data_IF_409961214642
#
_entry.id   IF_409961214642
#
_cell.length_a   1.000
_cell.length_b   1.000
_cell.length_c   1.000
_cell.angle_alpha   90.00
_cell.angle_beta   90.00
_cell.angle_gamma   90.00
#
_symmetry.space_group_name_H-M   'P 1'
#
loop_
_entity.id
_entity.type
_entity.pdbx_description
1 polymer ?
#
# COMPACT_ATOMS: atom_id res chain seq x y z
N UNK A 1 75.33 -19.17 -3.99
CA UNK A 1 76.31 -18.84 -5.00
C UNK A 1 75.22 -17.56 -5.90
N UNK A 2 76.23 -16.14 -5.74
CA UNK A 2 76.04 -15.17 -6.28
C UNK A 2 75.02 -14.31 -6.22
N UNK A 3 75.30 -13.12 -5.16
CA UNK A 3 75.56 -11.55 -5.42
C UNK A 3 74.82 -10.94 -6.27
N UNK A 4 74.58 -10.22 -5.96
CA UNK A 4 74.38 -8.66 -5.52
C UNK A 4 74.76 -7.46 -6.84
N UNK A 5 74.08 -6.68 -6.15
CA UNK A 5 74.58 -4.86 -6.31
C UNK A 5 73.30 -3.98 -5.41
N UNK A 6 73.72 -3.28 -4.91
CA UNK A 6 72.33 -2.28 -4.71
C UNK A 6 73.26 -0.88 -5.78
N UNK A 7 72.48 -0.15 -5.51
CA UNK A 7 72.93 0.77 -6.53
C UNK A 7 71.97 1.82 -5.78
N UNK A 8 72.45 3.19 -4.37
CA UNK A 8 71.88 4.10 -3.92
C UNK A 8 71.88 5.57 -5.21
N UNK A 9 70.62 5.89 -5.32
CA UNK A 9 70.75 7.17 -5.71
C UNK A 9 69.86 8.15 -4.68
N UNK A 10 70.82 8.69 -4.27
CA UNK A 10 70.20 9.89 -3.41
C UNK A 10 70.84 11.45 -4.08
N UNK A 11 69.97 12.72 -4.38
CA UNK A 11 70.54 13.77 -4.52
C UNK A 11 70.50 14.16 -6.08
N UNK A 12 69.18 14.96 -6.61
CA UNK A 12 69.05 15.99 -7.24
C UNK A 12 67.51 16.04 -7.68
N UNK A 13 66.92 17.36 -6.91
CA UNK A 13 66.42 18.33 -7.63
C UNK A 13 65.93 18.88 -6.15
N UNK A 14 66.76 20.22 -6.33
CA UNK A 14 66.06 21.08 -5.25
C UNK A 14 65.01 22.15 -6.36
N UNK A 15 64.47 23.30 -5.50
CA UNK A 15 64.18 24.08 -5.17
C UNK A 15 63.57 24.77 -6.52
N UNK A 16 62.03 24.40 -6.87
CA UNK A 16 61.36 25.76 -7.36
C UNK A 16 59.83 25.42 -7.62
N UNK A 17 59.09 25.37 -6.70
CA UNK A 17 57.24 25.99 -6.75
C UNK A 17 56.85 25.80 -5.88
N UNK A 18 57.10 27.27 -5.52
CA UNK A 18 56.26 27.53 -4.07
C UNK A 18 56.37 29.48 -4.13
N UNK A 19 55.32 29.96 -5.21
CA UNK A 19 54.71 31.28 -5.06
C UNK A 19 53.61 31.24 -6.14
N UNK A 20 52.83 30.63 -6.07
CA UNK A 20 51.41 30.96 -6.76
C UNK A 20 50.01 30.30 -5.92
N UNK A 21 50.35 29.49 -4.82
CA UNK A 21 49.10 29.21 -4.51
C UNK A 21 48.82 29.75 -2.98
N UNK A 22 49.65 31.25 -2.68
CA UNK A 22 49.02 32.21 -1.47
C UNK A 22 47.54 33.09 -1.88
N UNK A 23 47.41 33.42 -3.15
CA UNK A 23 46.20 34.38 -3.17
C UNK A 23 44.70 33.16 -3.18
N UNK A 24 45.18 31.71 -3.78
CA UNK A 24 43.77 30.87 -3.83
C UNK A 24 43.08 30.40 -2.82
N UNK A 25 44.26 30.32 -1.46
CA UNK A 25 43.38 29.91 -0.01
C UNK A 25 42.44 30.78 0.34
N UNK A 26 42.99 32.52 -0.19
CA UNK A 26 42.27 33.03 0.78
C UNK A 26 41.07 33.75 0.05
N UNK A 27 40.63 33.02 -0.94
CA UNK A 27 39.32 33.41 -1.79
C UNK A 27 38.81 32.13 -1.20
N UNK A 28 39.41 30.72 -0.83
CA UNK A 28 38.11 29.84 -0.70
C UNK A 28 37.36 29.76 0.61
N UNK A 29 37.52 30.41 1.48
CA UNK A 29 36.72 31.22 2.64
C UNK A 29 35.91 32.25 1.70
N UNK A 30 36.28 33.43 1.29
CA UNK A 30 35.31 34.23 0.41
C UNK A 30 34.07 33.23 -0.69
N UNK A 31 34.70 32.23 -1.58
CA UNK A 31 33.76 31.61 -1.71
C UNK A 31 32.60 30.93 -0.69
N UNK A 32 32.93 30.28 0.07
CA UNK A 32 31.85 29.61 0.77
C UNK A 32 31.35 31.18 1.94
N UNK A 33 31.36 32.06 1.98
CA UNK A 33 30.80 32.79 2.57
C UNK A 33 29.80 33.40 1.24
N UNK A 34 29.88 33.43 -0.02
CA UNK A 34 29.35 33.91 -1.24
C UNK A 34 28.18 33.17 -1.27
N UNK A 35 28.64 31.62 -1.32
CA UNK A 35 27.59 30.20 -1.37
C UNK A 35 26.68 30.37 -0.36
N UNK A 36 26.84 31.19 0.80
CA UNK A 36 26.14 30.79 1.99
C UNK A 36 25.28 31.88 1.73
N UNK A 37 25.31 33.22 1.48
CA UNK A 37 24.67 34.36 1.65
C UNK A 37 23.55 33.97 0.18
N UNK A 38 24.15 33.30 -0.91
CA UNK A 38 23.37 33.20 -2.01
C UNK A 38 22.52 32.04 -1.43
N UNK A 39 22.54 30.84 -0.88
CA UNK A 39 21.69 30.05 -0.05
C UNK A 39 20.64 30.83 0.55
N UNK A 40 21.23 31.81 1.18
CA UNK A 40 20.43 32.40 2.25
C UNK A 40 19.41 33.47 1.45
N UNK A 41 19.84 34.35 0.36
CA UNK A 41 19.15 34.51 -0.15
C UNK A 41 17.57 34.29 -1.17
N UNK A 42 17.68 32.95 -1.42
CA UNK A 42 17.56 32.27 -2.09
C UNK A 42 15.86 31.73 -1.20
N UNK A 43 16.51 31.23 -0.04
CA UNK A 43 15.35 31.00 1.04
C UNK A 43 14.82 31.91 1.67
N UNK A 44 15.07 33.37 1.53
CA UNK A 44 14.72 34.73 1.81
C UNK A 44 13.33 35.18 0.74
N UNK A 45 13.98 34.90 -0.29
CA UNK A 45 12.92 34.56 -1.89
C UNK A 45 11.50 33.80 -1.67
N UNK A 46 11.80 32.71 -1.11
CA UNK A 46 10.70 31.56 -0.77
C UNK A 46 9.94 31.49 0.16
N UNK A 47 10.78 32.63 1.39
CA UNK A 47 9.93 32.86 2.30
C UNK A 47 8.88 34.36 1.96
N UNK A 48 9.43 34.50 0.91
CA UNK A 48 8.25 36.11 0.81
C UNK A 48 6.82 35.62 0.08
N UNK A 49 7.07 34.60 -0.63
CA UNK A 49 5.76 34.13 -1.08
C UNK A 49 4.54 34.08 0.05
N UNK A 50 3.59 35.04 -0.28
CA UNK A 50 1.96 35.35 0.07
C UNK A 50 1.64 34.42 0.59
N UNK A 51 1.13 34.86 2.41
CA UNK A 51 -0.22 34.04 3.02
C UNK A 51 -1.31 33.86 2.06
N UNK A 52 -1.40 32.46 1.51
CA UNK A 52 -2.74 32.71 0.82
C UNK A 52 -3.79 32.65 1.41
N UNK A 53 -4.75 33.74 0.59
CA UNK A 53 -5.95 33.82 0.60
C UNK A 53 -6.52 32.56 0.57
N UNK A 54 -7.47 32.17 1.28
CA UNK A 54 -8.63 31.14 1.65
C UNK A 54 -9.30 31.04 0.22
N UNK A 55 -8.55 30.73 -0.96
CA UNK A 55 -9.95 30.25 -1.69
C UNK A 55 -10.85 29.15 -1.54
N UNK A 56 -11.89 29.74 -1.85
CA UNK A 56 -13.05 28.99 -1.36
C UNK A 56 -12.77 27.91 -2.33
N UNK A 57 -12.35 26.83 -2.24
CA UNK A 57 -12.04 25.59 -3.36
C UNK A 57 -13.91 25.09 -4.04
N UNK A 58 -13.63 24.93 -4.99
CA UNK A 58 -15.03 24.49 -5.54
C UNK A 58 -14.39 22.85 -5.68
N UNK A 59 -15.90 22.20 -5.74
CA UNK A 59 -16.12 20.63 -5.23
C UNK A 59 -15.45 19.57 -5.58
N UNK A 60 -14.38 19.86 -6.63
CA UNK A 60 -13.08 19.50 -6.87
C UNK A 60 -11.63 19.62 -7.59
N UNK A 61 -11.63 20.71 -6.78
CA UNK A 61 -10.76 21.25 -7.14
C UNK A 61 -9.32 21.14 -6.54
N UNK A 62 -9.34 20.66 -5.76
CA UNK A 62 -8.26 19.34 -5.14
C UNK A 62 -7.71 18.24 -6.07
N UNK A 63 -8.61 18.03 -7.12
CA UNK A 63 -8.19 17.09 -8.08
C UNK A 63 -7.25 17.42 -8.67
N UNK A 64 -6.12 17.40 -9.39
CA UNK A 64 -5.35 18.00 -10.41
C UNK A 64 -5.70 16.84 -11.79
N UNK A 65 -6.82 16.96 -12.57
CA UNK A 65 -7.01 15.85 -13.58
C UNK A 65 -5.72 16.34 -14.78
N UNK A 66 -4.98 15.07 -15.34
CA UNK A 66 -4.00 15.28 -16.09
C UNK A 66 -4.16 14.42 -17.17
N UNK A 67 -3.70 13.87 -18.29
CA UNK A 67 -3.92 12.77 -19.44
C UNK A 67 -3.75 11.70 -18.15
N UNK A 68 -4.38 10.40 -18.60
CA UNK A 68 -4.09 8.94 -17.56
C UNK A 68 -2.94 9.08 -18.00
N UNK A 69 -2.27 8.56 -17.04
CA UNK A 69 -0.86 7.97 -16.85
C UNK A 69 -0.96 6.15 -17.83
N UNK A 70 -0.28 6.35 -18.71
CA UNK A 70 0.24 5.18 -19.49
C UNK A 70 -1.43 5.10 -20.78
N UNK A 71 -1.99 6.61 -20.96
CA UNK A 71 -2.72 6.69 -22.01
C UNK A 71 -1.87 6.54 -23.65
N UNK A 72 -2.18 5.37 -23.82
CA UNK A 72 -1.79 4.84 -25.96
C UNK A 72 -1.47 3.30 -25.28
N UNK A 73 -0.80 2.97 -24.17
CA UNK A 73 0.06 2.00 -24.06
C UNK A 73 -1.13 0.28 -24.45
N UNK A 74 -0.63 -0.18 -25.15
CA UNK A 74 -1.32 -1.55 -24.72
C UNK A 74 -1.66 -2.38 -23.67
N UNK A 75 -2.67 -3.28 -23.81
CA UNK A 75 -3.07 -3.29 -22.54
C UNK A 75 -3.15 -3.06 -20.97
N UNK A 76 -3.59 -1.32 -21.29
CA UNK A 76 -3.87 -0.55 -20.08
C UNK A 76 -4.93 -0.13 -20.52
N UNK A 77 -5.98 0.68 -19.24
CA UNK A 77 -7.08 1.19 -19.33
C UNK A 77 -6.99 2.43 -20.13
N UNK A 78 -7.55 2.51 -21.22
CA UNK A 78 -7.83 3.84 -22.07
C UNK A 78 -9.06 4.42 -21.55
N UNK A 79 -8.83 6.49 -21.27
CA UNK A 79 -9.83 6.99 -20.51
C UNK A 79 -10.17 8.23 -21.77
N UNK A 80 -11.29 8.75 -22.01
CA UNK A 80 -11.59 10.01 -22.51
C UNK A 80 -12.21 10.72 -21.43
N UNK A 81 -11.66 11.25 -20.54
CA UNK A 81 -11.95 12.07 -19.18
C UNK A 81 -12.03 10.83 -18.43
N UNK A 82 -13.37 10.83 -17.94
CA UNK A 82 -13.92 9.95 -16.61
C UNK A 82 -14.84 8.89 -17.39
N UNK A 83 -14.55 8.58 -18.75
CA UNK A 83 -15.11 7.57 -19.20
C UNK A 83 -14.15 6.60 -19.76
N UNK A 84 -14.02 5.25 -19.82
CA UNK A 84 -13.96 4.88 -19.99
C UNK A 84 -13.77 4.31 -21.28
N UNK A 85 -12.83 4.06 -22.28
CA UNK A 85 -12.69 3.47 -23.76
C UNK A 85 -12.73 1.82 -24.04
N UNK A 86 -11.87 1.30 -23.13
CA UNK A 86 -11.86 0.10 -23.49
C UNK A 86 -12.82 -0.82 -22.09
N UNK A 87 -13.99 -1.55 -22.73
CA UNK A 87 -14.58 -2.48 -21.94
C UNK A 87 -13.30 -3.13 -20.95
N UNK A 88 -13.41 -3.19 -19.88
CA UNK A 88 -12.71 -4.04 -19.23
C UNK A 88 -13.62 -5.68 -18.79
N UNK A 89 -13.25 -6.55 -18.21
CA UNK A 89 -13.63 -7.78 -17.95
C UNK A 89 -14.45 -7.77 -17.17
N UNK A 90 -15.25 -6.47 -16.59
CA UNK A 90 -15.50 -6.21 -15.36
C UNK A 90 -17.17 -6.49 -15.36
N UNK A 91 -17.67 -6.23 -16.36
CA UNK A 91 -19.14 -6.62 -16.80
C UNK A 91 -19.62 -8.32 -17.18
N UNK A 92 -18.46 -9.14 -18.05
CA UNK A 92 -19.09 -9.87 -18.15
C UNK A 92 -19.00 -11.36 -17.75
N UNK A 93 -18.19 -11.16 -16.18
CA UNK A 93 -18.51 -12.15 -15.25
C UNK A 93 -19.09 -11.75 -14.64
N UNK A 94 -19.47 -10.17 -14.16
CA UNK A 94 -20.65 -10.02 -13.09
C UNK A 94 -22.26 -10.40 -12.98
N UNK A 95 -22.56 -10.51 -14.44
CA UNK A 95 -24.28 -10.92 -14.36
C UNK A 95 -24.52 -12.79 -14.58
N UNK A 96 -23.22 -13.12 -14.37
CA UNK A 96 -23.25 -14.48 -13.85
C UNK A 96 -22.74 -15.04 -12.64
N UNK A 97 -22.46 -13.91 -11.68
CA UNK A 97 -22.06 -14.16 -10.89
C UNK A 97 -22.38 -14.86 -9.20
N UNK A 98 -22.13 -16.03 -9.49
CA UNK A 98 -21.94 -16.70 -7.92
C UNK A 98 -20.40 -16.67 -7.28
N UNK A 99 -19.68 -15.30 -7.72
CA UNK A 99 -18.76 -15.06 -7.36
C UNK A 99 -18.48 -14.85 -5.71
N UNK A 100 -17.47 -15.13 -5.42
CA UNK A 100 -17.11 -14.58 -3.78
C UNK A 100 -17.78 -15.77 -3.09
N UNK A 101 -18.72 -16.79 -3.50
CA UNK A 101 -18.55 -17.62 -2.43
C UNK A 101 -17.52 -18.95 -1.67
N UNK A 102 -17.65 -18.68 -0.72
CA UNK A 102 -16.33 -19.02 0.48
C UNK A 102 -15.60 -18.73 0.19
N UNK A 103 -15.52 -16.93 0.20
CA UNK A 103 -14.15 -16.57 0.61
C UNK A 103 -14.90 -15.12 1.52
N UNK A 104 -13.65 -15.45 2.84
CA UNK A 104 -13.88 -14.02 3.83
C UNK A 104 -12.61 -13.64 3.53
N UNK A 105 -13.05 -11.72 2.87
CA UNK A 105 -11.85 -10.69 2.72
C UNK A 105 -11.86 -10.14 4.62
N UNK A 106 -10.45 -10.44 5.05
CA UNK A 106 -10.23 -10.05 6.57
C UNK A 106 -9.52 -8.89 6.48
N UNK A 107 -10.28 -7.78 7.66
CA UNK A 107 -9.30 -6.75 8.10
C UNK A 107 -9.23 -6.39 9.29
N UNK A 108 -8.16 -5.97 10.14
CA UNK A 108 -7.79 -5.62 11.18
C UNK A 108 -8.10 -4.12 11.76
N UNK A 109 -9.20 -3.37 12.17
CA UNK A 109 -9.27 -2.19 12.66
C UNK A 109 -9.31 -1.37 13.54
N UNK A 110 -9.14 -0.92 13.76
CA UNK A 110 -9.07 0.25 15.49
C UNK A 110 -9.39 1.42 15.74
N UNK A 111 -10.25 1.87 16.14
CA UNK A 111 -10.65 3.16 16.34
C UNK A 111 -9.86 4.09 17.58
N UNK A 112 -9.63 5.17 17.14
CA UNK A 112 -8.64 6.11 17.75
C UNK A 112 -9.48 7.10 18.02
N UNK A 113 -9.95 7.11 19.66
CA UNK A 113 -10.90 8.90 19.89
C UNK A 113 -9.48 9.94 19.40
N UNK A 114 -10.06 10.53 18.95
CA UNK A 114 -9.27 11.81 18.97
C UNK A 114 -9.91 12.78 20.37
N UNK A 115 -8.90 12.87 21.35
CA UNK A 115 -9.67 13.96 22.06
C UNK A 115 -10.01 15.43 22.10
N UNK A 116 -11.26 15.31 22.25
CA UNK A 116 -11.28 16.85 22.31
C UNK A 116 -11.03 17.71 22.53
N UNK A 117 -9.57 17.96 22.89
CA UNK A 117 -8.89 18.52 23.25
C UNK A 117 -7.87 19.43 22.73
N UNK A 118 -8.54 20.17 21.50
CA UNK A 118 -7.68 20.89 20.38
C UNK A 118 -8.51 22.04 20.82
N UNK A 119 -7.73 23.19 21.38
CA UNK A 119 -7.81 24.01 21.96
C UNK A 119 -8.16 25.08 20.34
N UNK A 120 -9.77 25.41 19.86
CA UNK A 120 -10.21 26.73 19.51
C UNK A 120 -9.96 26.37 17.82
N UNK A 121 -9.08 25.80 17.37
CA UNK A 121 -8.82 25.91 15.93
C UNK A 121 -9.80 24.73 15.16
N UNK A 122 -10.76 25.15 14.13
CA UNK A 122 -11.54 24.99 13.07
C UNK A 122 -10.93 23.62 13.27
N UNK A 123 -11.76 22.62 13.28
CA UNK A 123 -11.83 21.23 12.91
C UNK A 123 -11.64 20.92 11.06
N UNK A 124 -10.53 20.39 11.45
CA UNK A 124 -9.76 20.31 9.63
C UNK A 124 -11.05 19.32 9.36
N UNK A 125 -11.69 19.83 8.77
CA UNK A 125 -13.21 18.81 7.93
C UNK A 125 -12.78 18.69 6.21
N UNK A 126 -12.77 17.47 5.60
CA UNK A 126 -12.86 17.42 4.61
C UNK A 126 -14.15 16.88 3.65
N UNK A 127 -14.77 17.68 2.92
CA UNK A 127 -15.96 17.34 2.16
C UNK A 127 -15.46 16.63 1.17
N UNK A 128 -16.56 15.63 1.02
CA UNK A 128 -16.57 14.52 -0.25
C UNK A 128 -17.90 14.68 -0.90
N UNK A 129 -18.13 14.81 -2.09
CA UNK A 129 -20.14 14.76 -2.65
C UNK A 129 -20.11 16.39 -1.40
N UNK A 130 -21.46 15.46 -0.81
CA UNK A 130 -22.48 16.50 -0.12
C UNK A 130 -21.92 16.21 1.45
N UNK A 131 -20.85 15.45 1.55
CA UNK A 131 -20.50 14.92 3.08
C UNK A 131 -19.20 15.39 4.10
N UNK A 132 -19.98 16.16 4.52
CA UNK A 132 -18.18 16.64 5.49
C UNK A 132 -17.95 15.40 6.64
N UNK A 133 -16.75 15.08 6.45
CA UNK A 133 -15.80 14.26 7.48
C UNK A 133 -14.68 15.21 8.06
N UNK A 134 -15.55 15.06 9.33
CA UNK A 134 -14.18 15.13 10.91
C UNK A 134 -12.78 14.46 10.81
N UNK A 135 -12.06 14.80 11.49
CA UNK A 135 -10.77 13.91 11.48
C UNK A 135 -11.03 12.27 12.37
N UNK A 136 -11.96 12.25 13.11
CA UNK A 136 -12.25 10.99 13.97
C UNK A 136 -13.46 10.13 12.70
N UNK A 137 -14.44 10.83 11.95
CA UNK A 137 -15.15 10.12 10.76
C UNK A 137 -14.96 9.31 10.17
N UNK A 138 -13.40 10.50 9.04
CA UNK A 138 -12.64 9.66 8.26
C UNK A 138 -12.49 8.17 8.44
N UNK A 139 -11.74 7.81 9.61
CA UNK A 139 -11.51 6.22 9.53
C UNK A 139 -12.36 5.29 9.51
N UNK A 140 -13.65 5.82 9.86
CA UNK A 140 -15.01 5.16 9.54
C UNK A 140 -15.31 5.31 8.58
N UNK A 141 -15.51 6.31 7.35
CA UNK A 141 -15.78 6.66 6.34
C UNK A 141 -14.92 5.80 5.39
N UNK A 142 -13.76 5.72 5.73
CA UNK A 142 -13.25 4.80 4.84
C UNK A 142 -13.68 3.40 4.76
N UNK A 143 -13.59 2.69 6.21
CA UNK A 143 -14.37 1.70 6.44
C UNK A 143 -15.95 1.45 5.81
N UNK A 144 -16.27 1.95 6.21
CA UNK A 144 -18.00 1.83 5.18
C UNK A 144 -17.42 1.38 3.82
N UNK A 145 -16.61 2.51 3.14
CA UNK A 145 -16.31 2.55 2.04
C UNK A 145 -15.75 1.17 1.52
N UNK A 146 -14.61 0.60 1.65
CA UNK A 146 -13.98 -0.55 1.77
C UNK A 146 -15.09 -1.81 1.89
N UNK A 147 -16.15 -1.66 2.65
CA UNK A 147 -17.35 -2.82 3.06
C UNK A 147 -18.35 -2.49 1.62
N UNK A 148 -18.08 -1.39 1.15
CA UNK A 148 -18.87 -0.98 0.09
C UNK A 148 -18.76 -1.71 -1.31
N UNK A 149 -17.59 -1.54 -1.59
CA UNK A 149 -16.74 -1.77 -2.45
C UNK A 149 -16.84 -3.40 -2.70
N UNK A 150 -16.54 -4.24 -1.52
CA UNK A 150 -16.53 -5.19 -1.84
C UNK A 150 -17.83 -6.26 -1.90
N UNK A 151 -18.83 -5.36 -1.02
CA UNK A 151 -20.37 -5.77 -1.28
C UNK A 151 -20.77 -5.42 -2.91
N UNK A 152 -20.13 -4.46 -3.91
CA UNK A 152 -20.74 -4.08 -4.99
C UNK A 152 -19.61 -5.31 -6.09
N UNK A 153 -18.73 -5.60 -5.27
CA UNK A 153 -18.01 -6.55 -6.65
C UNK A 153 -17.88 -8.02 -6.33
N UNK A 154 -18.01 -8.32 -4.92
CA UNK A 154 -18.18 -9.74 -4.34
C UNK A 154 -19.60 -9.81 -3.81
N UNK A 155 -20.79 -9.84 -4.09
CA UNK A 155 -21.70 -9.50 -3.15
C UNK A 155 -22.05 -11.22 -1.98
N UNK A 156 -21.28 -12.13 -2.44
CA UNK A 156 -21.54 -13.31 -2.01
C UNK A 156 -20.52 -13.46 -0.60
N UNK A 157 -19.45 -12.93 -0.79
CA UNK A 157 -18.54 -12.89 0.15
C UNK A 157 -18.75 -12.86 1.26
N UNK A 158 -17.74 -12.89 2.38
CA UNK A 158 -17.93 -12.42 3.89
C UNK A 158 -17.42 -11.35 3.86
N UNK A 159 -17.27 -10.74 5.06
CA UNK A 159 -16.52 -9.33 5.71
C UNK A 159 -16.43 -9.98 6.91
N UNK A 160 -14.74 -9.70 7.43
CA UNK A 160 -14.63 -10.07 8.79
C UNK A 160 -13.70 -8.58 9.10
N UNK A 161 -13.86 -8.03 9.87
CA UNK A 161 -13.35 -6.77 11.02
C UNK A 161 -12.85 -7.71 12.01
N UNK A 162 -11.74 -7.73 12.57
CA UNK A 162 -10.96 -8.14 13.97
C UNK A 162 -10.55 -6.29 14.31
N UNK A 163 -10.96 -6.57 15.47
CA UNK A 163 -10.78 -5.40 15.87
C UNK A 163 -10.83 -5.75 17.57
N UNK A 164 -10.38 -4.63 18.21
CA UNK A 164 -10.25 -4.47 19.64
C UNK A 164 -11.87 -4.69 20.60
N UNK A 165 -11.97 -5.54 21.33
CA UNK A 165 -13.42 -5.62 22.29
C UNK A 165 -13.70 -4.49 22.66
N UNK A 166 -13.03 -3.31 23.11
CA UNK A 166 -13.76 -2.24 23.78
C UNK A 166 -14.11 -1.76 22.45
N UNK A 167 -13.95 -1.88 21.26
CA UNK A 167 -14.63 -0.79 20.26
C UNK A 167 -15.69 -0.86 19.68
N UNK A 168 -16.33 0.18 19.42
CA UNK A 168 -17.80 -0.04 18.82
C UNK A 168 -17.93 0.59 17.67
N UNK A 169 -17.79 -0.32 16.70
CA UNK A 169 -17.78 0.30 15.36
C UNK A 169 -19.03 0.18 14.37
N UNK A 170 -19.63 1.38 14.10
CA UNK A 170 -21.06 1.43 13.35
C UNK A 170 -20.82 1.26 12.42
N UNK A 171 -21.08 0.15 11.80
CA UNK A 171 -20.91 -0.66 10.24
C UNK A 171 -21.76 -2.02 10.94
N UNK A 172 -23.15 -1.94 10.22
CA UNK A 172 -23.81 -3.21 9.83
C UNK A 172 -24.57 -3.36 9.13
N UNK A 173 -24.02 -4.21 7.95
CA UNK A 173 -24.56 -4.67 6.88
C UNK A 173 -24.17 -6.50 6.76
N UNK A 174 -25.17 -6.95 5.78
CA UNK A 174 -25.15 -8.35 5.42
C UNK A 174 -24.10 -9.07 5.28
N UNK A 175 -23.59 -10.12 5.47
CA UNK A 175 -22.46 -10.94 5.68
C UNK A 175 -21.26 -10.18 6.39
N UNK A 176 -21.28 -9.16 6.92
CA UNK A 176 -20.39 -8.48 7.66
C UNK A 176 -19.82 -9.10 9.39
N UNK A 177 -19.39 -9.69 9.65
CA UNK A 177 -19.14 -10.12 10.98
C UNK A 177 -17.83 -8.69 11.91
N UNK A 178 -18.00 -8.44 13.11
CA UNK A 178 -16.91 -7.65 13.82
C UNK A 178 -16.30 -8.89 14.99
N UNK A 179 -14.97 -9.25 14.55
CA UNK A 179 -14.50 -10.27 15.41
C UNK A 179 -13.48 -9.48 16.81
N UNK A 180 -14.27 -9.41 17.73
CA UNK A 180 -13.08 -8.58 19.08
C UNK A 180 -12.28 -9.92 18.80
N UNK A 181 -10.65 -9.18 19.10
CA UNK A 181 -9.67 -10.04 19.14
C UNK A 181 -8.53 -9.24 20.45
N UNK A 182 -8.31 -9.76 21.50
CA UNK A 182 -7.44 -8.71 22.82
C UNK A 182 -6.33 -8.83 22.11
N UNK A 183 -5.46 -7.47 22.71
CA UNK A 183 -4.34 -7.30 22.74
C UNK A 183 -4.22 -5.40 22.34
N UNK A 184 -2.99 -4.85 21.64
CA UNK A 184 -2.36 -3.91 22.26
C UNK A 184 -2.75 -3.10 20.45
N UNK A 185 -3.76 -2.67 20.21
CA UNK A 185 -4.20 -1.77 19.15
C UNK A 185 -4.17 -0.25 19.00
N UNK A 186 -3.02 0.44 20.42
CA UNK A 186 -2.07 1.51 19.67
C UNK A 186 -1.72 1.80 18.85
N UNK A 187 -1.66 2.95 18.15
CA UNK A 187 -0.91 3.25 17.00
C UNK A 187 0.08 2.84 17.04
N UNK A 188 1.40 2.80 17.38
CA UNK A 188 2.22 2.07 17.92
C UNK A 188 2.95 0.56 18.09
N UNK A 189 1.59 -0.06 18.30
CA UNK A 189 1.70 -1.97 17.84
C UNK A 189 0.44 -2.02 17.34
N UNK A 190 -0.02 -1.25 16.23
CA UNK A 190 -1.42 -1.81 15.56
C UNK A 190 -0.57 -2.53 14.46
N UNK A 191 0.62 -2.04 13.94
CA UNK A 191 0.69 -3.50 12.97
C UNK A 191 1.47 -4.71 13.35
N UNK A 192 2.44 -4.82 14.53
CA UNK A 192 2.08 -6.26 15.32
C UNK A 192 1.12 -6.79 15.92
N UNK A 193 -0.01 -6.16 16.88
CA UNK A 193 -1.25 -6.50 16.31
C UNK A 193 -2.13 -7.03 15.24
N UNK A 194 -1.62 -6.58 14.11
CA UNK A 194 -2.04 -7.15 13.25
C UNK A 194 -2.04 -8.46 12.55
N UNK A 195 -0.52 -8.40 12.83
CA UNK A 195 0.00 -9.85 12.67
C UNK A 195 -0.50 -11.26 13.59
N UNK A 196 -0.50 -10.60 14.93
CA UNK A 196 -1.24 -11.17 16.11
C UNK A 196 -2.43 -11.57 16.09
N UNK A 197 -3.32 -10.45 15.30
CA UNK A 197 -4.76 -10.96 15.33
C UNK A 197 -5.04 -12.21 13.75
N UNK A 198 -4.28 -11.62 12.87
CA UNK A 198 -4.09 -12.69 11.85
C UNK A 198 -3.91 -14.71 12.74
N UNK A 199 -3.09 -14.29 13.06
CA UNK A 199 -2.73 -15.56 13.95
C UNK A 199 -3.71 -16.54 14.42
N UNK A 200 -4.54 -15.65 15.54
CA UNK A 200 -5.46 -16.06 16.50
C UNK A 200 -6.53 -16.27 15.55
N UNK A 201 -7.02 -15.19 14.31
CA UNK A 201 -7.64 -15.90 13.87
C UNK A 201 -7.95 -16.56 12.94
N UNK A 202 -6.71 -17.66 12.17
CA UNK A 202 -6.15 -18.94 12.00
C UNK A 202 -6.44 -19.75 12.53
N UNK A 203 -6.10 -19.47 13.75
CA UNK A 203 -5.74 -20.30 15.11
C UNK A 203 -7.79 -20.81 15.28
N UNK A 204 -8.28 -20.33 15.45
CA UNK A 204 -9.90 -20.24 16.11
C UNK A 204 -10.80 -20.95 14.17
N UNK A 205 -10.13 -20.78 12.78
CA UNK A 205 -10.42 -21.72 11.68
C UNK A 205 -10.34 -22.71 11.83
N UNK A 206 -9.16 -23.09 12.22
CA UNK A 206 -8.35 -24.52 11.97
C UNK A 206 -9.22 -25.32 13.32
N UNK A 207 -9.61 -24.54 14.39
CA UNK A 207 -10.52 -25.36 15.49
C UNK A 207 -11.77 -25.80 14.81
N UNK A 208 -12.07 -25.09 14.36
CA UNK A 208 -13.57 -24.77 13.82
C UNK A 208 -13.74 -26.06 12.16
N UNK A 209 -12.82 -25.86 11.84
CA UNK A 209 -12.75 -26.58 10.29
C UNK A 209 -12.31 -28.40 10.48
N UNK A 210 -12.37 -28.86 12.15
CA UNK A 210 -12.33 -30.05 12.65
C UNK A 210 -14.22 -30.20 13.07
N UNK A 211 -14.90 -29.35 13.26
CA UNK A 211 -16.18 -29.38 13.34
C UNK A 211 -16.87 -29.35 11.79
N UNK A 212 -16.36 -28.85 10.80
CA UNK A 212 -17.20 -28.51 9.93
C UNK A 212 -16.94 -29.52 8.47
N UNK A 213 -17.55 -30.12 8.32
CA UNK A 213 -17.52 -31.47 7.40
C UNK A 213 -17.70 -30.37 5.89
N UNK A 214 -16.35 -30.53 5.41
CA UNK A 214 -16.68 -30.19 3.61
C UNK A 214 -16.51 -28.76 3.08
N UNK A 215 -17.07 -28.06 3.59
CA UNK A 215 -17.03 -26.62 3.34
C UNK A 215 -15.68 -25.44 3.27
N UNK A 216 -14.97 -25.36 2.45
CA UNK A 216 -13.51 -24.91 2.17
C UNK A 216 -13.93 -23.52 2.02
N UNK A 217 -13.37 -22.36 3.02
CA UNK A 217 -13.73 -20.93 2.87
C UNK A 217 -11.80 -20.29 2.75
N UNK A 218 -12.20 -19.94 1.95
CA UNK A 218 -10.91 -19.22 1.79
C UNK A 218 -10.74 -17.74 2.24
N UNK A 219 -9.33 -17.45 2.79
CA UNK A 219 -9.82 -15.77 3.75
C UNK A 219 -8.87 -15.26 2.39
N UNK A 220 -8.90 -13.46 2.41
CA UNK A 220 -8.15 -12.65 2.29
C UNK A 220 -7.94 -11.60 3.26
N UNK A 221 -6.89 -11.32 3.79
CA UNK A 221 -6.24 -10.14 4.53
C UNK A 221 -5.73 -9.06 3.81
N UNK A 222 -6.60 -8.34 4.03
CA UNK A 222 -6.10 -6.48 3.56
C UNK A 222 -6.49 -5.72 4.74
N UNK A 223 -5.44 -4.49 4.08
CA UNK A 223 -5.88 -3.04 4.40
C UNK A 223 -7.26 -2.58 4.39
N UNK A 224 -7.78 -2.09 5.62
CA UNK A 224 -8.94 -1.19 5.14
C UNK A 224 -9.27 0.29 4.13
N UNK A 225 -7.98 0.20 3.57
CA UNK A 225 -7.99 1.62 2.53
C UNK A 225 -7.83 0.86 1.18
N UNK A 226 -8.17 -0.06 0.65
CA UNK A 226 -8.60 -0.57 -0.79
C UNK A 226 -9.56 -0.59 -1.12
N UNK A 227 -10.39 -0.73 -2.43
CA UNK A 227 -11.48 -1.22 -3.25
C UNK A 227 -10.97 -2.14 -4.02
N UNK A 228 -11.84 -3.38 -3.87
CA UNK A 228 -11.92 -4.37 -4.46
C UNK A 228 -12.85 -4.24 -5.37
N UNK A 229 -11.90 -4.36 -6.87
CA UNK A 229 -13.09 -3.81 -8.01
C UNK A 229 -12.66 -5.02 -9.22
N UNK A 230 -12.72 -6.26 -8.58
CA UNK A 230 -13.19 -6.99 -9.35
C UNK A 230 -13.15 -8.46 -8.71
N UNK A 231 -13.50 -9.79 -9.10
CA UNK A 231 -13.57 -10.93 -8.29
C UNK A 231 -12.24 -11.66 -7.97
N UNK A 232 -11.83 -11.68 -6.70
CA UNK A 232 -10.76 -12.55 -6.58
C UNK A 232 -10.48 -13.59 -5.85
N UNK A 233 -11.66 -14.68 -6.34
CA UNK A 233 -12.38 -15.85 -6.24
C UNK A 233 -11.17 -16.63 -7.27
N UNK A 234 -10.91 -15.95 -8.59
CA UNK A 234 -9.94 -16.63 -9.58
C UNK A 234 -9.00 -16.82 -8.91
N UNK A 235 -8.27 -16.00 -8.20
CA UNK A 235 -6.62 -16.63 -7.09
C UNK A 235 -6.73 -17.58 -7.27
N UNK A 236 -7.92 -18.44 -6.75
CA UNK A 236 -8.10 -19.70 -5.81
C UNK A 236 -8.38 -20.75 -6.93
N UNK A 237 -8.86 -20.60 -7.88
CA UNK A 237 -9.19 -21.63 -9.18
C UNK A 237 -7.74 -21.37 -10.29
N UNK A 238 -7.11 -20.42 -10.20
CA UNK A 238 -6.04 -20.10 -11.26
C UNK A 238 -4.84 -20.51 -10.39
N UNK A 239 -4.70 -20.68 -9.16
CA UNK A 239 -3.84 -21.12 -8.54
C UNK A 239 -3.69 -22.25 -7.59
N UNK A 240 -4.42 -24.04 -8.05
CA UNK A 240 -4.52 -24.48 -6.73
C UNK A 240 -3.64 -25.21 -5.76
N UNK A 241 -2.20 -24.76 -5.80
CA UNK A 241 -1.13 -25.60 -4.75
C UNK A 241 -0.53 -24.96 -3.89
N UNK A 242 -0.82 -23.09 -4.20
CA UNK A 242 -0.59 -22.30 -3.01
C UNK A 242 -1.11 -22.50 -1.66
N UNK A 243 -0.50 -22.42 -0.38
CA UNK A 243 -0.96 -22.20 1.25
C UNK A 243 -1.04 -20.65 1.37
N UNK A 244 -0.03 -19.93 0.66
CA UNK A 244 -0.11 -18.33 1.59
C UNK A 244 0.21 -17.87 -0.10
N UNK A 245 -0.96 -16.57 -0.30
CA UNK A 245 -0.14 -15.93 -1.44
C UNK A 245 -0.02 -14.12 -1.31
N UNK A 246 1.07 -13.69 -1.66
CA UNK A 246 1.43 -12.01 -0.98
C UNK A 246 1.62 -11.24 -2.41
N UNK A 247 1.56 -10.07 -2.28
CA UNK A 247 2.05 -9.25 -3.50
C UNK A 247 3.32 -8.76 -3.13
N UNK A 248 3.61 -8.75 -4.58
CA UNK A 248 5.38 -8.24 -4.93
C UNK A 248 4.90 -6.69 -5.68
N UNK A 249 6.29 -6.45 -5.69
CA UNK A 249 6.76 -5.27 -6.73
C UNK A 249 8.18 -5.04 -6.88
N UNK A 250 8.35 -4.55 -8.40
CA UNK A 250 9.87 -4.19 -8.67
C UNK A 250 10.33 -3.36 -8.12
N UNK A 251 10.65 -3.74 -6.76
CA UNK A 251 11.44 -2.80 -5.83
C UNK A 251 12.30 -3.29 -5.08
N UNK A 252 13.49 -3.42 -5.37
CA UNK A 252 15.06 -4.64 -4.46
C UNK A 252 14.93 -4.15 -3.31
N UNK A 253 14.53 -3.01 -2.45
CA UNK A 253 14.73 -3.33 -0.92
C UNK A 253 14.05 -3.66 -0.36
N UNK A 254 12.59 -3.02 -0.84
CA UNK A 254 10.69 -3.50 -0.33
C UNK A 254 10.11 -4.64 -1.73
N UNK A 255 10.41 -5.82 -1.71
CA UNK A 255 10.07 -6.54 -3.16
C UNK A 255 8.06 -6.74 -2.51
N UNK A 256 7.94 -6.98 -1.51
CA UNK A 256 6.77 -7.02 -0.65
C UNK A 256 6.08 -5.83 -0.63
N UNK A 257 4.56 -5.98 -0.59
CA UNK A 257 3.46 -4.92 0.31
C UNK A 257 2.34 -6.32 1.08
N UNK A 258 2.16 -5.92 2.34
CA UNK A 258 1.75 -6.38 3.66
C UNK A 258 0.39 -6.07 3.68
N UNK A 259 -0.70 -5.37 2.42
CA UNK A 259 -1.76 -4.64 2.66
C UNK A 259 -2.45 -5.87 1.62
N UNK A 260 -2.05 -7.09 1.36
CA UNK A 260 -3.04 -7.84 0.50
C UNK A 260 -2.11 -9.53 1.13
N UNK A 261 -3.08 -10.39 1.34
CA UNK A 261 -1.85 -11.68 1.94
C UNK A 261 -3.69 -12.53 1.72
N UNK A 262 -3.55 -13.43 0.84
CA UNK A 262 -3.92 -14.19 0.82
C UNK A 262 -4.26 -15.73 1.12
N UNK A 263 -5.15 -16.72 2.05
CA UNK A 263 -4.85 -17.87 2.55
C UNK A 263 -5.82 -19.06 2.00
N UNK A 264 -5.45 -20.25 1.47
CA UNK A 264 -6.37 -21.25 1.41
C UNK A 264 -6.58 -21.96 1.65
N UNK A 265 -7.84 -21.84 2.23
CA UNK A 265 -9.15 -22.28 3.18
C UNK A 265 -9.09 -23.68 3.49
N UNK A 266 -8.13 -24.33 3.17
CA UNK A 266 -7.84 -25.94 3.44
C UNK A 266 -7.26 -26.23 4.76
N UNK A 267 -7.45 -27.26 5.62
CA UNK A 267 -7.04 -27.60 6.96
C UNK A 267 -5.08 -27.39 6.84
N UNK A 268 -4.62 -27.86 5.85
CA UNK A 268 -3.06 -27.32 5.58
C UNK A 268 -2.77 -26.18 5.12
N UNK A 269 -3.51 -25.40 3.80
CA UNK A 269 -3.33 -24.30 3.73
C UNK A 269 -3.29 -23.07 4.71
N UNK A 270 -4.60 -23.18 5.89
CA UNK A 270 -4.28 -22.43 7.13
C UNK A 270 -3.28 -23.02 8.07
N UNK A 271 -2.93 -24.49 8.35
CA UNK A 271 -1.56 -24.25 8.94
C UNK A 271 -0.74 -23.61 8.49
N UNK A 272 -0.28 -23.85 7.17
CA UNK A 272 1.16 -23.56 6.83
C UNK A 272 1.22 -22.13 6.79
N UNK A 273 -0.15 -21.31 6.92
CA UNK A 273 -0.15 -19.92 6.61
C UNK A 273 0.02 -19.24 7.90
N UNK A 274 -0.44 -19.70 8.64
CA UNK A 274 -0.43 -19.66 10.47
C UNK A 274 1.36 -19.87 10.87
N UNK A 275 2.03 -21.26 10.23
CA UNK A 275 3.76 -20.82 10.70
C UNK A 275 4.04 -19.77 10.02
N UNK A 276 3.71 -19.98 8.75
CA UNK A 276 4.26 -18.19 8.18
C UNK A 276 4.35 -17.12 8.62
N UNK A 277 3.16 -17.00 9.18
CA UNK A 277 2.71 -15.60 10.00
C UNK A 277 3.06 -15.68 11.42
N UNK A 278 3.24 -16.83 11.71
CA UNK A 278 4.35 -17.03 12.98
C UNK A 278 5.75 -16.52 12.77
N UNK A 279 6.54 -16.63 12.00
CA UNK A 279 8.09 -16.32 11.79
C UNK A 279 7.98 -14.93 11.37
N UNK A 280 7.38 -14.32 10.34
CA UNK A 280 6.94 -13.02 10.06
C UNK A 280 6.22 -12.43 11.50
N UNK A 281 5.95 -12.65 12.41
CA UNK A 281 5.77 -12.13 13.91
C UNK A 281 7.00 -12.02 15.01
N UNK A 282 8.07 -13.10 14.97
CA UNK A 282 9.31 -13.43 15.10
C UNK A 282 10.30 -12.02 14.51
N UNK A 283 10.32 -12.55 13.29
CA UNK A 283 10.92 -11.35 12.21
C UNK A 283 10.40 -9.89 12.79
N UNK A 284 9.42 -9.78 13.06
CA UNK A 284 8.90 -8.25 13.38
C UNK A 284 9.16 -8.25 14.99
N UNK A 285 8.99 -8.57 15.99
CA UNK A 285 9.47 -8.73 17.76
C UNK A 285 10.98 -8.65 17.23
N UNK A 286 11.63 -9.51 16.79
CA UNK A 286 13.76 -9.59 16.94
C UNK A 286 14.10 -7.93 16.26
N UNK A 287 13.25 -7.63 15.42
CA UNK A 287 14.29 -6.81 13.92
C UNK A 287 13.12 -5.32 13.92
N UNK A 288 12.44 -5.44 13.98
CA UNK A 288 11.25 -4.05 13.47
C UNK A 288 10.41 -3.56 14.42
N UNK A 289 10.34 -3.89 15.43
CA UNK A 289 9.51 -3.21 16.54
C UNK A 289 9.04 -1.65 16.26
N UNK A 290 10.67 -1.34 16.07
CA UNK A 290 11.30 0.32 16.18
C UNK A 290 10.98 0.97 14.55
N UNK A 291 9.95 0.14 13.70
CA UNK A 291 10.11 0.59 12.32
C UNK A 291 9.12 1.53 12.64
N UNK A 292 9.71 2.76 11.29
CA UNK A 292 9.28 3.64 11.49
C UNK A 292 8.04 3.79 10.48
N UNK A 293 6.88 4.38 10.11
CA UNK A 293 6.32 4.55 9.32
C UNK A 293 5.08 3.60 9.43
N UNK A 294 4.94 2.80 10.47
CA UNK A 294 3.93 1.28 10.24
C UNK A 294 3.94 0.30 9.43
N UNK A 295 5.77 0.25 8.90
CA UNK A 295 6.01 -0.27 7.89
C UNK A 295 6.71 -1.95 8.53
N UNK A 296 6.49 -2.23 9.84
CA UNK A 296 7.18 -3.32 9.93
C UNK A 296 6.65 -4.54 10.04
N UNK A 297 5.48 -4.87 9.60
CA UNK A 297 5.09 -6.11 9.58
C UNK A 297 5.24 -6.18 7.93
N UNK A 298 5.50 -4.86 6.85
CA UNK A 298 5.99 -5.24 5.59
C UNK A 298 7.67 -5.34 5.36
N UNK A 299 8.04 -5.15 6.31
CA UNK A 299 9.23 -5.21 6.37
C UNK A 299 10.18 -6.75 6.96
N UNK A 300 9.21 -7.37 8.01
CA UNK A 300 8.95 -8.34 8.48
C UNK A 300 9.28 -9.74 7.37
N UNK A 301 7.97 -9.17 6.84
CA UNK A 301 7.59 -10.24 5.39
C UNK A 301 8.51 -10.36 4.78
N UNK A 302 8.97 -8.79 4.23
CA UNK A 302 10.41 -8.93 3.11
C UNK A 302 11.11 -9.71 3.53
N UNK A 303 11.56 -9.48 5.02
CA UNK A 303 12.83 -9.99 5.93
C UNK A 303 12.65 -11.80 5.59
N UNK A 304 11.39 -11.99 5.99
CA UNK A 304 11.40 -14.09 6.38
C UNK A 304 11.37 -14.28 4.23
N UNK A 305 10.88 -14.13 3.69
CA UNK A 305 11.15 -14.00 2.09
C UNK A 305 12.59 -14.06 1.55
N UNK A 306 13.22 -13.05 2.07
CA UNK A 306 14.32 -12.62 1.37
C UNK A 306 15.84 -13.85 1.90
N UNK A 307 15.20 -14.02 3.70
CA UNK A 307 16.35 -14.94 4.20
C UNK A 307 15.99 -16.24 3.57
N UNK A 308 15.52 -16.93 2.92
CA UNK A 308 15.27 -17.97 2.31
C UNK A 308 16.02 -18.39 1.16
N UNK A 309 16.59 -19.81 1.09
CA UNK A 309 17.80 -19.90 0.32
C UNK A 309 17.34 -19.75 -1.33
N UNK A 310 16.11 -19.77 -1.65
CA UNK A 310 15.42 -19.93 -2.90
C UNK A 310 15.62 -18.52 -2.94
N UNK A 311 15.73 -17.65 -2.21
CA UNK A 311 15.35 -16.12 -2.84
C UNK A 311 16.04 -15.64 -3.97
N UNK A 312 15.79 -15.21 -5.24
CA UNK A 312 15.67 -14.33 -6.63
C UNK A 312 15.27 -13.18 -6.54
N UNK A 313 16.26 -12.12 -5.89
CA UNK A 313 15.42 -10.77 -6.53
C UNK A 313 15.14 -10.36 -7.96
N UNK A 314 15.52 -11.08 -8.80
CA UNK A 314 14.96 -10.91 -10.33
C UNK A 314 13.66 -11.47 -10.76
N UNK A 315 13.10 -12.60 -9.55
CA UNK A 315 11.74 -12.84 -10.27
C UNK A 315 10.93 -11.93 -9.78
N UNK A 316 10.85 -11.28 -8.96
CA UNK A 316 10.35 -9.72 -8.48
C UNK A 316 10.35 -8.55 -9.22
N UNK A 317 11.00 -9.08 -10.80
CA UNK A 317 10.98 -7.52 -11.69
C UNK A 317 9.94 -7.99 -12.97
N UNK A 318 9.91 -9.59 -12.68
CA UNK A 318 8.73 -10.05 -13.79
C UNK A 318 7.11 -9.84 -13.38
N UNK A 319 6.36 -9.51 -14.42
CA UNK A 319 5.01 -9.34 -14.30
C UNK A 319 4.04 -9.77 -14.00
N UNK A 320 4.67 -11.91 -14.10
CA UNK A 320 3.56 -12.43 -14.05
C UNK A 320 3.74 -13.11 -12.57
N UNK A 321 2.72 -13.51 -11.88
CA UNK A 321 2.54 -14.60 -10.89
C UNK A 321 4.06 -15.89 -10.92
N UNK A 322 4.27 -16.35 -10.07
CA UNK A 322 5.10 -17.73 -9.60
C UNK A 322 4.90 -18.01 -8.11
N UNK A 323 5.32 -18.96 -7.97
CA UNK A 323 5.39 -19.60 -6.91
C UNK A 323 6.43 -20.40 -5.98
N UNK A 324 6.82 -19.97 -5.12
CA UNK A 324 8.34 -20.47 -4.35
C UNK A 324 8.00 -21.26 -3.08
N UNK A 325 8.98 -22.71 -2.79
CA UNK A 325 8.53 -22.94 -1.20
C UNK A 325 9.64 -21.90 0.18
N UNK A 326 8.78 -21.79 0.74
CA UNK A 326 9.38 -20.71 2.10
C UNK A 326 9.04 -20.97 3.24
N UNK A 327 9.65 -21.96 4.59
CA UNK A 327 9.13 -21.97 5.61
C UNK A 327 8.51 -23.34 5.77
N UNK A 328 8.24 -24.47 4.95
CA UNK A 328 7.38 -24.95 5.02
C UNK A 328 6.09 -24.71 3.76
N UNK A 329 6.02 -23.58 3.71
CA UNK A 329 4.53 -23.21 2.84
C UNK A 329 4.86 -22.72 1.99
N UNK A 330 3.67 -23.40 0.50
CA UNK A 330 3.95 -22.97 -0.53
C UNK A 330 3.19 -21.56 -0.80
N UNK A 331 4.31 -20.39 -0.98
CA UNK A 331 3.93 -18.78 -1.44
C UNK A 331 3.60 -18.85 -2.62
N UNK A 332 2.64 -18.34 -3.16
CA UNK A 332 2.20 -17.66 -4.16
C UNK A 332 2.55 -16.20 -4.68
N UNK A 333 3.27 -16.03 -5.17
CA UNK A 333 3.43 -14.08 -5.61
C UNK A 333 2.52 -13.84 -6.87
N UNK A 334 1.98 -12.64 -6.01
CA UNK A 334 1.00 -12.03 -7.19
C UNK A 334 1.59 -10.70 -7.56
N UNK A 335 1.25 -10.29 -8.91
CA UNK A 335 1.95 -8.83 -8.84
C UNK A 335 1.08 -7.60 -8.13
N UNK A 336 1.57 -6.73 -7.52
CA UNK A 336 1.08 -5.43 -7.49
C UNK A 336 0.17 -4.76 -8.31
N UNK A 337 0.99 -5.09 -9.21
CA UNK A 337 -0.02 -4.38 -10.69
C UNK A 337 -1.51 -4.79 -10.89
N UNK A 338 -1.59 -5.66 -10.42
CA UNK A 338 -3.23 -6.34 -10.36
C UNK A 338 -3.72 -6.11 -9.23
N UNK A 339 -3.30 -7.16 -7.99
CA UNK A 339 -4.14 -7.24 -7.03
C UNK A 339 -3.42 -6.30 -5.51
N UNK A 340 -2.74 -5.11 -5.95
CA UNK A 340 -2.82 -3.87 -4.85
C UNK A 340 -2.20 -3.05 -5.80
N UNK A 341 -2.79 -2.33 -6.82
CA UNK A 341 -2.47 -1.52 -7.42
C UNK A 341 -2.27 -0.15 -6.82
N UNK A 342 -1.49 0.77 -6.34
CA UNK A 342 -1.75 2.33 -6.52
C UNK A 342 -1.54 3.55 -6.98
N UNK A 343 -2.44 4.21 -6.60
CA UNK A 343 -3.18 5.26 -7.85
C UNK A 343 -1.61 5.95 -7.76
N UNK A 344 -1.21 6.68 -8.55
CA UNK A 344 0.07 7.46 -9.07
C UNK A 344 0.20 8.95 -8.33
N UNK A 345 1.14 9.39 -7.49
CA UNK A 345 1.11 10.46 -6.98
C UNK A 345 2.16 11.41 -7.91
N UNK A 346 1.48 12.26 -8.26
CA UNK A 346 2.20 13.60 -9.23
C UNK A 346 2.69 12.82 -10.52
N UNK A 347 2.57 13.79 -11.53
CA UNK A 347 2.89 13.93 -13.07
C UNK A 347 4.14 13.00 -12.99
N UNK A 348 4.04 12.04 -13.49
CA UNK A 348 5.51 11.31 -13.96
C UNK A 348 5.51 9.57 -13.38
N UNK A 349 4.61 9.18 -13.17
CA UNK A 349 4.39 7.72 -12.62
C UNK A 349 3.73 7.02 -14.13
N UNK A 350 4.27 6.75 -15.03
CA UNK A 350 3.60 6.12 -16.67
C UNK A 350 3.29 4.86 -16.74
N UNK A 351 3.00 4.18 -15.04
CA UNK A 351 2.67 2.63 -15.37
C UNK A 351 1.52 2.12 -16.20
N UNK A 352 0.74 3.37 -16.00
CA UNK A 352 -1.03 2.81 -16.30
C UNK A 352 -1.10 1.96 -15.83
N UNK A 353 -2.91 1.88 -15.77
CA UNK A 353 -3.21 0.50 -14.58
C UNK A 353 -3.76 -0.22 -16.02
N UNK A 354 -3.32 -1.94 -15.18
CA UNK A 354 -3.61 -2.71 -16.11
C UNK A 354 -5.19 -2.58 -16.76
N UNK A 355 -5.33 -3.72 -17.44
CA UNK A 355 -7.11 -4.05 -17.66
C UNK A 355 -7.91 -4.93 -16.71
N UNK A 356 -7.00 -5.65 -16.28
CA UNK A 356 -7.05 -6.66 -15.37
C UNK A 356 -6.92 -6.41 -13.70
N UNK A 357 -6.94 -5.21 -13.08
CA UNK A 357 -6.52 -4.96 -11.85
C UNK A 357 -7.66 -5.57 -11.03
N UNK A 358 -7.71 -5.41 -10.06
CA UNK A 358 -8.60 -6.36 -9.27
C UNK A 358 -8.45 -5.43 -8.15
N UNK A 359 -7.47 -4.77 -7.63
CA UNK A 359 -7.34 -4.22 -5.82
C UNK A 359 -6.47 -3.35 -6.27
N UNK A 360 -7.30 -1.91 -6.13
CA UNK A 360 -6.73 -0.61 -5.72
C UNK A 360 -6.63 -0.01 -4.38
N UNK A 361 -5.30 0.43 -4.08
CA UNK A 361 -4.58 0.59 -2.43
C UNK A 361 -4.80 2.07 -2.70
N UNK A 362 -5.84 2.43 -1.73
CA UNK A 362 -5.17 4.07 -1.45
C UNK A 362 -4.30 4.34 -0.28
N UNK A 363 -3.21 3.63 -0.25
CA UNK A 363 -2.69 4.42 1.14
C UNK A 363 -2.32 5.58 1.22
N UNK A 364 -2.06 6.14 2.38
CA UNK A 364 -1.73 7.65 3.09
C UNK A 364 -2.40 8.43 2.58
N UNK A 365 -1.80 9.78 1.33
CA UNK A 365 -2.63 10.58 1.17
C UNK A 365 -3.77 10.43 0.16
N UNK A 366 -3.89 9.26 -0.32
CA UNK A 366 -4.96 8.83 -1.39
C UNK A 366 -6.29 8.44 -0.88
N UNK A 367 -6.44 8.09 0.64
CA UNK A 367 -8.02 8.00 1.07
C UNK A 367 -8.72 8.16 0.67
N UNK A 368 -8.39 9.75 0.87
CA UNK A 368 -9.59 11.23 0.11
C UNK A 368 -10.30 10.54 -1.37
N UNK A 369 -9.34 10.61 -2.41
CA UNK A 369 -9.55 9.60 -3.07
C UNK A 369 -10.41 8.07 -3.05
N UNK A 370 -10.18 7.67 -2.05
CA UNK A 370 -10.72 6.17 -2.14
C UNK A 370 -12.73 6.42 -2.00
N UNK A 371 -12.87 7.80 -0.93
CA UNK A 371 -14.36 8.28 -0.99
C UNK A 371 -14.62 9.17 -1.96
N UNK A 372 -13.77 9.47 -2.90
CA UNK A 372 -14.23 10.35 -4.19
C UNK A 372 -14.52 9.35 -5.17
N UNK A 373 -13.78 8.45 -5.26
CA UNK A 373 -13.93 7.56 -6.16
C UNK A 373 -15.64 6.89 -5.88
N UNK A 374 -15.87 6.43 -4.66
CA UNK A 374 -17.19 5.90 -4.13
C UNK A 374 -18.21 7.16 -4.67
N UNK A 375 -18.02 7.95 -4.03
CA UNK A 375 -19.02 9.18 -4.24
C UNK A 375 -19.46 9.28 -5.87
N UNK A 376 -18.12 9.09 -6.59
CA UNK A 376 -18.48 9.12 -7.90
C UNK A 376 -19.43 8.13 -8.81
N UNK A 377 -18.90 6.94 -7.92
CA UNK A 377 -19.58 5.64 -8.49
C UNK A 377 -21.18 5.78 -8.30
N UNK A 378 -21.58 5.98 -7.04
CA UNK A 378 -23.25 6.18 -6.74
C UNK A 378 -23.89 7.75 -7.16
N UNK A 379 -22.82 8.60 -7.26
CA UNK A 379 -23.42 9.76 -7.72
C UNK A 379 -24.04 9.82 -9.42
N UNK A 380 -23.50 9.14 -10.33
CA UNK A 380 -23.99 8.96 -11.74
C UNK A 380 -24.57 7.62 -12.11
N UNK A 381 -25.65 7.52 -12.25
CA UNK A 381 -26.74 6.35 -12.87
C UNK A 381 -25.95 5.70 -14.02
N UNK A 382 -24.85 5.95 -14.83
CA UNK A 382 -24.35 5.46 -15.30
C UNK A 382 -23.04 5.15 -15.55
N UNK A 383 -22.36 5.43 -14.06
CA UNK A 383 -21.11 5.36 -14.53
C UNK A 383 -21.00 3.86 -13.80
N UNK A 384 -20.38 3.02 -14.36
CA UNK A 384 -19.81 1.83 -14.04
C UNK A 384 -18.19 1.79 -13.64
N UNK A 385 -17.53 0.56 -12.61
CA UNK A 385 -16.49 0.77 -12.28
C UNK A 385 -14.81 0.79 -13.37
N UNK A 386 -15.18 0.84 -14.19
CA UNK A 386 -13.95 1.10 -15.12
C UNK A 386 -14.36 2.94 -15.27
N UNK A 387 -15.17 3.68 -15.48
CA UNK A 387 -15.41 5.11 -14.97
C UNK A 387 -14.55 5.32 -13.95
N UNK A 388 -15.24 4.78 -12.83
CA UNK A 388 -14.53 5.22 -11.56
C UNK A 388 -13.08 4.54 -11.78
N UNK A 389 -12.68 4.15 -12.24
CA UNK A 389 -10.96 3.88 -12.44
C UNK A 389 -10.73 5.20 -13.19
N UNK A 390 -11.17 5.52 -14.33
CA UNK A 390 -10.87 6.33 -15.39
C UNK A 390 -10.89 7.38 -14.34
N UNK A 391 -11.43 8.13 -13.13
CA UNK A 391 -11.24 8.98 -12.17
C UNK A 391 -10.11 9.05 -12.07
N UNK A 392 -9.70 7.62 -10.84
CA UNK A 392 -8.72 6.96 -10.40
C UNK A 392 -7.43 7.42 -11.02
N UNK A 393 -7.03 7.48 -12.33
CA UNK A 393 -6.25 6.86 -12.80
C UNK A 393 -5.71 8.32 -13.54
N UNK A 394 -6.81 9.12 -13.55
CA UNK A 394 -6.67 10.51 -14.36
C UNK A 394 -6.28 12.15 -13.25
N UNK A 395 -6.96 11.47 -12.11
CA UNK A 395 -6.40 11.83 -10.13
C UNK A 395 -4.80 12.29 -10.45
N UNK A 396 -4.14 13.58 -10.75
CA UNK A 396 -2.61 13.23 -10.90
C UNK A 396 -1.85 13.67 -9.76
N UNK A 397 -3.07 14.09 -8.37
CA UNK A 397 -2.33 14.41 -7.52
C UNK A 397 -3.46 14.51 -6.27
N UNK A 398 -2.42 13.65 -4.96
CA UNK A 398 -3.14 13.79 -4.12
C UNK A 398 -2.06 13.65 -2.69
N UNK A 399 -1.88 15.41 -2.64
CA UNK A 399 -1.22 16.14 -1.54
C UNK A 399 -2.12 16.81 -0.89
N UNK A 400 -3.32 15.81 -0.02
CA UNK A 400 -3.91 16.38 1.25
C UNK A 400 -3.49 15.88 2.30
N UNK A 401 -3.76 16.42 3.95
CA UNK A 401 -3.57 16.42 4.89
C UNK A 401 -5.26 15.51 4.80
N UNK A 402 -5.14 14.22 5.18
CA UNK A 402 -6.29 13.50 5.47
C UNK A 402 -6.33 12.83 6.92
#
# INVERSE_FOLDING_TARGET
MVLGIGVSYKDMIGRRVCSGWRPFLLCLPLFFVFVHIMSVLELRQHSAAEVPQRKQYKKFDHLVSGPAAGEGLPDRLQCKGNKALTKTHFGASSKNLKGGGNISIVTVFATYNVDQQTNGKPLDSVTVGNISYNKGERSIAILNVFVNFIQETMPQSNIIILTNPSSKLPVERDRLTILPIQGDYSREMLMLQRIRSYIVFLETRTAEHSKLKGQVNHYIFTDSDIAVVDDLGQIFNDHPGFHVALTFRNNKEQPLNSGFIAVRGTPEGILRAKFFLEEVLKAYTSKFMKASRMLGDQLALAWVVKSHSSFDVRRFSRKQAFMDQISGASVLFLPCSIYNWTPPEGAGQFHGMPLDVKVVHFKGSRKRLMLESWSFLKSTSSSDIADMLCLILRSGRTKYDF
#
